data_IF_481199879091
#
_entry.id   IF_481199879091
#
_cell.length_a   1.000
_cell.length_b   1.000
_cell.length_c   1.000
_cell.angle_alpha   90.00
_cell.angle_beta   90.00
_cell.angle_gamma   90.00
#
_symmetry.space_group_name_H-M   'P 1'
#
loop_
_entity.id
_entity.type
_entity.pdbx_description
1 polymer ?
#
# COMPACT_ATOMS: atom_id res chain seq x y z
N UNK A 1 -47.61 -31.41 -22.48
CA UNK A 1 -47.88 -32.24 -21.85
C UNK A 1 -47.05 -32.07 -20.12
N UNK A 2 -46.99 -31.82 -19.34
CA UNK A 2 -48.06 -32.20 -18.65
C UNK A 2 -47.30 -33.42 -17.75
N UNK A 3 -47.36 -33.84 -15.94
CA UNK A 3 -47.34 -32.78 -15.18
C UNK A 3 -46.47 -33.04 -13.65
N UNK A 4 -46.87 -32.37 -12.78
CA UNK A 4 -45.80 -32.64 -11.94
C UNK A 4 -46.35 -32.65 -10.27
N UNK A 5 -45.38 -33.64 -9.79
CA UNK A 5 -46.08 -34.52 -8.72
C UNK A 5 -44.55 -35.11 -7.55
N UNK A 6 -44.33 -34.48 -6.11
CA UNK A 6 -44.64 -33.99 -5.34
C UNK A 6 -44.95 -34.85 -3.95
N UNK A 7 -44.44 -35.22 -2.67
CA UNK A 7 -44.32 -35.36 -1.47
C UNK A 7 -43.70 -35.16 -0.62
N UNK A 8 -43.74 -35.20 0.57
CA UNK A 8 -44.86 -34.67 1.38
C UNK A 8 -44.52 -34.56 2.33
N UNK A 9 -45.24 -33.16 3.39
CA UNK A 9 -45.47 -33.12 4.92
C UNK A 9 -43.79 -32.57 5.70
N UNK A 10 -44.09 -32.10 6.39
CA UNK A 10 -45.49 -31.65 7.87
C UNK A 10 -44.44 -30.80 9.40
N UNK A 11 -45.21 -30.11 9.40
CA UNK A 11 -46.54 -29.02 10.11
C UNK A 11 -46.09 -28.20 10.35
N UNK A 12 -47.30 -26.47 10.61
CA UNK A 12 -48.50 -26.14 10.94
C UNK A 12 -48.31 -26.23 12.41
N UNK A 13 -48.83 -25.68 13.19
CA UNK A 13 -49.32 -23.82 12.71
C UNK A 13 -49.92 -23.47 14.05
N UNK A 14 -50.09 -22.08 13.81
CA UNK A 14 -50.81 -20.83 14.28
C UNK A 14 -51.11 -20.84 15.62
N UNK A 15 -51.27 -19.26 16.08
CA UNK A 15 -52.06 -18.15 16.63
C UNK A 15 -52.77 -18.42 17.97
N UNK A 16 -52.95 -17.19 18.45
CA UNK A 16 -53.81 -16.09 19.45
C UNK A 16 -53.01 -16.13 20.76
N UNK A 17 -53.21 -14.38 20.62
CA UNK A 17 -54.06 -13.50 21.31
C UNK A 17 -54.83 -12.86 23.22
N UNK A 18 -54.69 -12.04 23.49
CA UNK A 18 -55.33 -11.72 24.51
C UNK A 18 -55.11 -10.07 24.91
N UNK A 19 -56.12 -9.77 25.61
CA UNK A 19 -55.94 -8.16 25.87
C UNK A 19 -56.34 -7.67 27.23
N UNK A 20 -55.64 -6.79 27.72
CA UNK A 20 -56.32 -6.58 29.22
C UNK A 20 -55.90 -5.37 29.98
N UNK A 21 -56.07 -4.16 29.54
CA UNK A 21 -56.44 -3.07 30.66
C UNK A 21 -55.79 -2.67 32.37
N UNK A 22 -55.05 -1.35 32.08
CA UNK A 22 -55.05 -0.16 33.46
C UNK A 22 -55.45 -0.80 34.71
N UNK A 23 -54.70 -0.38 35.47
CA UNK A 23 -54.97 0.64 36.93
C UNK A 23 -53.09 1.07 37.34
N UNK A 24 -53.13 2.49 38.02
CA UNK A 24 -53.23 3.05 39.42
C UNK A 24 -51.53 2.78 39.89
N UNK A 25 -51.25 3.89 39.59
CA UNK A 25 -50.17 5.01 40.94
C UNK A 25 -49.43 4.24 41.82
N UNK A 26 -48.40 4.74 42.54
CA UNK A 26 -48.08 5.10 43.79
C UNK A 26 -46.59 5.23 43.91
N UNK A 27 -46.14 5.90 44.80
CA UNK A 27 -44.30 6.29 44.97
C UNK A 27 -43.64 7.38 44.28
N UNK A 28 -42.98 8.42 44.17
CA UNK A 28 -42.58 9.06 45.08
C UNK A 28 -41.00 8.92 45.44
N UNK A 29 -40.40 10.10 45.26
CA UNK A 29 -39.02 10.26 46.26
C UNK A 29 -37.50 9.76 46.02
N UNK A 30 -37.10 10.50 45.17
CA UNK A 30 -35.32 10.95 44.68
C UNK A 30 -34.37 9.02 44.81
N UNK A 31 -33.82 9.58 43.72
CA UNK A 31 -32.32 10.49 44.46
C UNK A 31 -31.65 10.74 43.09
N UNK A 32 -31.06 12.01 43.00
CA UNK A 32 -30.10 12.50 41.84
C UNK A 32 -28.65 11.63 42.16
N UNK A 33 -28.68 11.18 40.47
CA UNK A 33 -27.80 10.40 39.96
C UNK A 33 -26.80 11.02 38.42
N UNK A 34 -25.93 11.94 38.46
CA UNK A 34 -25.45 12.42 37.53
C UNK A 34 -24.65 11.79 36.51
N UNK A 35 -25.47 11.52 35.17
CA UNK A 35 -24.29 10.65 33.95
C UNK A 35 -24.14 11.61 33.13
N UNK A 36 -23.47 12.63 33.21
CA UNK A 36 -22.86 13.78 32.17
C UNK A 36 -21.51 13.45 32.12
N UNK A 37 -21.06 12.53 31.70
CA UNK A 37 -19.12 12.13 31.22
C UNK A 37 -19.05 12.28 29.82
N UNK A 38 -19.31 13.50 28.96
CA UNK A 38 -19.18 13.02 27.58
C UNK A 38 -17.60 12.66 27.25
N UNK A 39 -17.60 12.39 26.32
CA UNK A 39 -16.39 12.57 25.23
C UNK A 39 -14.94 11.29 26.21
N UNK A 40 -14.93 10.52 25.81
CA UNK A 40 -14.01 8.95 25.65
C UNK A 40 -13.66 9.15 24.33
N UNK A 41 -12.67 10.61 24.01
CA UNK A 41 -12.36 10.74 22.59
C UNK A 41 -10.81 9.88 23.07
N UNK A 42 -10.49 8.63 22.15
CA UNK A 42 -9.16 8.36 22.55
C UNK A 42 -8.39 8.55 20.66
N UNK A 43 -7.85 10.28 21.85
CA UNK A 43 -6.83 10.36 20.61
C UNK A 43 -5.53 9.41 21.14
N UNK A 44 -5.19 8.77 20.02
CA UNK A 44 -4.09 8.11 19.85
C UNK A 44 -3.06 8.58 19.17
N UNK A 45 -2.39 9.99 19.54
CA UNK A 45 -1.40 10.63 19.28
C UNK A 45 -0.49 9.82 19.83
N UNK A 46 0.86 10.16 19.43
CA UNK A 46 2.18 9.59 20.06
C UNK A 46 2.37 8.16 20.22
N UNK A 47 2.38 7.48 18.54
CA UNK A 47 2.99 6.09 18.69
C UNK A 47 4.00 6.65 17.47
N UNK A 48 4.44 7.31 17.34
CA UNK A 48 5.79 7.79 16.75
C UNK A 48 6.66 6.63 17.46
N UNK A 49 6.67 5.37 16.07
CA UNK A 49 7.35 4.19 16.75
C UNK A 49 8.77 4.72 16.45
N UNK A 50 9.67 4.72 17.70
CA UNK A 50 10.95 4.74 17.34
C UNK A 50 11.52 3.79 16.80
N UNK A 51 11.86 4.10 15.28
CA UNK A 51 13.04 3.65 14.81
C UNK A 51 13.95 3.94 15.02
N UNK A 52 15.30 3.18 15.81
CA UNK A 52 16.86 3.25 15.34
C UNK A 52 17.22 3.83 14.39
N UNK A 53 18.45 4.76 14.05
CA UNK A 53 19.06 5.53 12.89
C UNK A 53 18.40 5.16 12.02
N UNK A 54 17.63 5.85 11.67
CA UNK A 54 17.08 4.97 10.06
C UNK A 54 17.67 5.94 9.15
N UNK A 55 18.61 4.89 8.62
CA UNK A 55 19.59 5.10 7.23
C UNK A 55 18.58 5.33 6.10
N UNK A 56 18.45 6.44 5.89
CA UNK A 56 18.03 7.12 4.94
C UNK A 56 18.68 7.12 3.36
N UNK A 57 18.49 6.59 2.60
CA UNK A 57 18.99 6.75 1.38
C UNK A 57 18.64 8.13 0.05
N UNK A 58 19.44 8.88 -1.07
CA UNK A 58 19.22 9.73 -1.73
C UNK A 58 19.22 8.70 -3.27
N UNK A 59 17.81 8.47 -3.44
CA UNK A 59 17.66 8.02 -4.71
C UNK A 59 17.58 9.17 -5.71
N UNK A 60 18.38 9.18 -6.49
CA UNK A 60 17.67 9.59 -7.95
C UNK A 60 17.19 9.07 -8.99
N UNK A 61 16.17 9.73 -9.65
CA UNK A 61 16.05 9.31 -10.72
C UNK A 61 16.04 10.25 -12.14
N UNK A 62 16.23 9.47 -13.33
CA UNK A 62 16.83 10.98 -14.56
C UNK A 62 15.44 11.41 -14.41
N UNK A 63 15.42 12.63 -15.02
CA UNK A 63 14.16 13.11 -15.70
C UNK A 63 12.74 13.42 -14.32
N UNK A 64 13.15 12.83 -12.99
CA UNK A 64 12.34 12.98 -11.99
C UNK A 64 12.52 13.61 -10.77
N UNK A 65 13.93 13.78 -10.79
CA UNK A 65 15.10 14.53 -9.33
C UNK A 65 15.45 13.72 -8.42
N UNK A 66 16.12 14.26 -7.34
CA UNK A 66 16.10 13.19 -6.34
C UNK A 66 14.90 13.21 -5.28
N UNK A 67 15.00 11.54 -4.70
CA UNK A 67 14.08 11.11 -3.50
C UNK A 67 14.92 10.60 -2.15
N UNK A 68 14.32 10.61 -0.80
CA UNK A 68 14.65 10.11 0.07
C UNK A 68 13.87 8.84 0.54
N UNK A 69 14.35 8.08 0.62
CA UNK A 69 13.78 6.13 0.64
C UNK A 69 14.77 6.02 2.34
N UNK A 70 13.62 5.35 2.62
CA UNK A 70 13.50 4.58 4.18
C UNK A 70 14.47 3.07 3.61
N UNK A 71 15.17 2.35 4.14
CA UNK A 71 15.50 1.20 4.61
C UNK A 71 14.29 -0.11 4.13
N UNK A 72 13.20 0.13 4.42
CA UNK A 72 12.27 -0.75 4.35
C UNK A 72 11.77 -0.42 2.63
N UNK A 73 11.78 0.30 2.29
CA UNK A 73 11.75 0.39 0.75
C UNK A 73 12.86 0.69 -0.18
N UNK A 74 14.13 0.47 0.46
CA UNK A 74 15.10 0.57 -0.36
C UNK A 74 15.38 -1.34 0.19
N UNK A 75 15.09 -2.04 0.73
CA UNK A 75 15.10 -3.28 0.53
C UNK A 75 14.05 -3.82 -0.67
N UNK A 76 12.55 -3.45 -0.61
CA UNK A 76 12.01 -3.65 -2.36
C UNK A 76 12.53 -2.93 -3.85
N UNK A 77 13.31 -1.97 -3.51
CA UNK A 77 14.10 -1.49 -4.19
C UNK A 77 14.93 -2.55 -4.88
N UNK A 78 15.81 -2.93 -4.13
CA UNK A 78 16.76 -4.28 -4.10
C UNK A 78 16.38 -5.47 -4.78
N UNK A 79 15.21 -6.01 -4.21
CA UNK A 79 14.41 -6.82 -4.36
C UNK A 79 14.22 -7.03 -6.10
N UNK A 80 13.19 -6.02 -6.55
CA UNK A 80 12.88 -5.50 -7.91
C UNK A 80 14.35 -5.66 -9.22
N UNK A 81 14.90 -4.79 -8.55
CA UNK A 81 16.56 -4.67 -8.79
C UNK A 81 17.26 -6.09 -9.19
N UNK A 82 17.61 -6.52 -8.62
CA UNK A 82 17.75 -8.11 -8.66
C UNK A 82 17.33 -9.02 -10.08
N UNK A 83 15.65 -8.81 -9.89
CA UNK A 83 15.25 -9.61 -10.67
C UNK A 83 14.62 -8.79 -12.45
N UNK A 84 15.34 -7.62 -12.26
CA UNK A 84 15.37 -6.95 -13.30
C UNK A 84 17.23 -7.20 -13.85
N UNK A 85 18.28 -7.67 -12.90
CA UNK A 85 19.51 -8.30 -13.82
C UNK A 85 19.51 -9.51 -13.93
N UNK A 86 18.08 -10.22 -13.48
CA UNK A 86 18.10 -11.46 -13.86
C UNK A 86 17.20 -11.48 -15.26
N UNK A 87 16.61 -10.64 -15.48
CA UNK A 87 15.83 -10.53 -16.96
C UNK A 87 16.90 -9.98 -18.42
N UNK A 88 17.46 -8.83 -17.40
CA UNK A 88 19.06 -8.38 -18.68
C UNK A 88 19.86 -10.00 -18.63
N UNK A 89 20.36 -10.52 -17.74
CA UNK A 89 20.93 -11.70 -17.95
C UNK A 89 20.48 -12.93 -19.18
N UNK A 90 19.17 -12.54 -19.13
CA UNK A 90 18.87 -13.78 -20.04
C UNK A 90 19.35 -13.51 -21.60
N UNK A 91 19.51 -14.41 -22.03
CA UNK A 91 19.81 -14.60 -23.91
C UNK A 91 18.64 -14.04 -24.52
N UNK A 92 17.58 -14.50 -24.54
CA UNK A 92 16.27 -14.26 -24.89
C UNK A 92 15.64 -13.58 -23.51
N UNK A 93 15.82 -11.79 -23.55
CA UNK A 93 14.82 -10.72 -22.62
C UNK A 93 13.82 -10.62 -23.68
N UNK A 94 12.84 -10.13 -22.21
CA UNK A 94 11.14 -9.56 -22.56
C UNK A 94 11.37 -7.70 -22.20
N UNK A 95 11.72 -6.92 -23.08
CA UNK A 95 11.93 -5.50 -23.12
C UNK A 95 10.29 -5.02 -22.45
N UNK A 96 8.96 -6.02 -23.02
CA UNK A 96 7.88 -5.45 -21.94
C UNK A 96 8.12 -5.67 -20.65
N UNK A 97 8.70 -6.69 -20.74
CA UNK A 97 8.67 -7.31 -18.93
C UNK A 97 9.47 -6.12 -18.06
N UNK A 98 10.72 -6.18 -18.73
CA UNK A 98 11.60 -5.22 -18.66
C UNK A 98 11.10 -3.72 -18.21
N UNK A 99 10.26 -3.22 -19.09
CA UNK A 99 9.85 -1.62 -18.89
C UNK A 99 8.82 -1.69 -17.75
N UNK A 100 8.53 -2.89 -17.56
CA UNK A 100 7.08 -2.97 -16.51
C UNK A 100 7.67 -2.96 -15.19
N UNK A 101 8.57 -3.91 -15.42
CA UNK A 101 9.43 -3.61 -13.79
C UNK A 101 10.18 -2.45 -13.10
N UNK A 102 10.79 -1.28 -14.35
CA UNK A 102 11.33 -0.34 -14.36
C UNK A 102 10.63 0.83 -14.43
N UNK A 103 9.58 0.56 -14.63
CA UNK A 103 8.70 1.71 -14.29
C UNK A 103 7.55 1.49 -13.03
N UNK A 104 7.56 0.09 -12.37
CA UNK A 104 7.47 0.01 -11.03
C UNK A 104 8.61 0.09 -9.83
N UNK A 105 9.47 0.13 -10.57
CA UNK A 105 10.72 0.73 -9.55
C UNK A 105 10.92 1.98 -9.18
N UNK A 106 10.83 2.85 -10.36
CA UNK A 106 10.35 4.29 -10.20
C UNK A 106 9.41 4.87 -9.75
N UNK A 107 8.18 4.22 -10.02
CA UNK A 107 6.65 4.54 -9.62
C UNK A 107 7.03 4.41 -7.59
N UNK A 108 7.86 3.05 -7.53
CA UNK A 108 7.81 2.64 -5.97
C UNK A 108 8.72 4.02 -5.27
N UNK A 109 9.64 4.38 -5.76
CA UNK A 109 10.32 5.24 -5.78
C UNK A 109 9.35 6.62 -4.86
N UNK A 110 8.79 7.09 -6.27
CA UNK A 110 7.83 8.15 -6.14
C UNK A 110 6.59 8.11 -5.22
N UNK A 111 6.16 7.02 -4.72
CA UNK A 111 5.09 6.54 -4.01
C UNK A 111 5.61 6.46 -2.88
N UNK A 112 6.70 6.00 -2.24
CA UNK A 112 6.80 5.66 -0.76
C UNK A 112 8.27 6.38 -0.32
N UNK A 113 9.36 7.10 -1.28
CA UNK A 113 10.09 8.09 -1.02
C UNK A 113 9.77 9.68 -0.82
N UNK A 114 10.29 10.33 -0.54
CA UNK A 114 10.03 11.91 0.02
C UNK A 114 10.68 12.66 -1.04
N UNK A 115 10.26 13.90 -2.11
CA UNK A 115 11.02 14.08 -2.91
C UNK A 115 12.02 15.18 -2.38
N UNK A 116 13.17 15.64 -2.49
CA UNK A 116 14.06 16.84 -2.14
C UNK A 116 13.73 18.03 -2.99
N UNK A 117 14.07 19.28 -2.68
CA UNK A 117 13.99 20.39 -3.47
C UNK A 117 14.52 20.05 -4.47
N UNK A 118 14.23 20.64 -5.81
CA UNK A 118 14.83 20.52 -6.90
C UNK A 118 16.37 21.53 -7.01
N UNK A 119 16.44 22.23 -5.91
CA UNK A 119 17.38 23.67 -5.70
C UNK A 119 18.52 22.47 -4.46
N UNK A 120 18.12 21.83 -4.17
CA UNK A 120 19.44 20.89 -3.10
C UNK A 120 20.01 19.74 -3.99
N UNK A 121 20.65 20.47 -4.45
CA UNK A 121 22.15 19.18 -5.23
C UNK A 121 22.94 18.02 -4.08
N UNK A 122 22.22 17.50 -3.15
CA UNK A 122 22.68 16.47 -2.49
C UNK A 122 23.08 15.32 -3.40
N UNK A 123 24.11 14.27 -2.57
CA UNK A 123 25.01 13.54 -3.47
C UNK A 123 23.91 12.13 -3.34
N UNK A 124 23.40 11.55 -4.87
CA UNK A 124 23.08 10.75 -4.41
C UNK A 124 23.49 9.29 -4.05
N UNK A 125 23.05 8.30 -3.27
CA UNK A 125 23.40 7.11 -3.08
C UNK A 125 23.25 5.95 -4.05
N UNK A 126 21.85 6.46 -5.31
CA UNK A 126 21.67 5.22 -5.86
C UNK A 126 21.07 6.56 -7.38
N UNK A 127 21.66 5.40 -8.32
CA UNK A 127 21.28 6.34 -9.46
C UNK A 127 20.26 5.51 -10.19
N UNK A 128 19.04 5.94 -10.63
CA UNK A 128 18.14 4.88 -11.65
C UNK A 128 17.64 5.81 -12.73
N UNK A 129 17.89 5.17 -13.76
CA UNK A 129 17.38 5.43 -15.33
C UNK A 129 16.07 5.62 -15.30
N UNK A 130 16.04 6.38 -16.22
CA UNK A 130 13.77 6.44 -16.58
C UNK A 130 13.57 5.49 -17.15
N UNK A 131 12.37 5.34 -16.94
CA UNK A 131 11.43 4.34 -17.68
C UNK A 131 11.24 3.87 -19.01
N UNK A 132 12.09 4.84 -19.51
CA UNK A 132 11.87 4.45 -21.15
C UNK A 132 13.25 3.73 -21.62
N UNK A 133 14.09 3.51 -20.71
CA UNK A 133 15.08 2.70 -21.10
C UNK A 133 15.01 1.56 -21.68
N UNK A 134 15.51 1.07 -22.96
CA UNK A 134 15.45 -0.50 -23.40
C UNK A 134 16.36 -1.69 -22.51
N UNK A 135 16.18 -2.85 -22.87
CA UNK A 135 16.68 -3.52 -22.04
C UNK A 135 17.91 -4.05 -22.83
N UNK A 136 17.98 -3.77 -24.53
CA UNK A 136 19.52 -3.46 -25.12
C UNK A 136 20.16 -2.40 -24.70
N UNK A 137 20.22 -1.20 -23.96
CA UNK A 137 20.52 -0.43 -23.59
C UNK A 137 21.13 -0.82 -22.30
N UNK A 138 20.02 -1.18 -21.26
CA UNK A 138 20.53 -1.98 -20.08
C UNK A 138 21.61 -2.82 -20.05
N UNK A 139 21.35 -3.96 -21.24
CA UNK A 139 22.30 -4.64 -21.51
C UNK A 139 24.04 -4.31 -21.73
N UNK A 140 23.84 -2.95 -22.25
CA UNK A 140 25.40 -2.44 -22.60
C UNK A 140 25.93 -2.07 -21.37
N UNK A 141 25.11 -1.34 -20.71
CA UNK A 141 25.18 -0.89 -19.19
C UNK A 141 25.44 -1.84 -18.36
N UNK A 142 25.23 -2.69 -18.01
CA UNK A 142 25.98 -4.45 -17.28
C UNK A 142 26.86 -4.53 -17.76
N UNK A 143 27.14 -4.80 -19.38
CA UNK A 143 28.42 -5.24 -19.69
C UNK A 143 29.34 -4.59 -19.42
N UNK A 144 29.60 -2.98 -19.20
CA UNK A 144 30.78 -2.33 -18.90
C UNK A 144 31.01 -1.26 -20.30
N UNK A 145 29.87 -2.04 -21.41
CA UNK A 145 30.34 -0.61 -22.73
C UNK A 145 29.78 0.19 -21.99
N UNK A 146 30.76 1.04 -21.75
CA UNK A 146 31.07 2.61 -21.35
C UNK A 146 29.52 3.31 -22.13
N UNK A 147 29.53 4.36 -21.95
CA UNK A 147 28.63 5.41 -22.36
C UNK A 147 29.59 6.89 -22.92
N UNK A 148 30.65 6.55 -22.44
CA UNK A 148 31.75 7.25 -23.07
C UNK A 148 32.60 6.40 -24.58
N UNK A 149 32.10 6.97 -25.53
CA UNK A 149 32.79 6.57 -26.81
C UNK A 149 34.21 7.00 -26.65
N UNK A 150 34.91 6.15 -27.33
CA UNK A 150 36.62 6.68 -27.25
C UNK A 150 36.54 7.03 -28.92
N UNK A 151 37.32 8.35 -28.55
CA UNK A 151 37.26 9.73 -29.66
C UNK A 151 38.99 10.28 -29.93
#
# INVERSE_FOLDING_TARGET
MSKKAKAKGRMAASKLKSKGKLRAKKGVSTRKSANRTQKRAIVAKTRAKSAGPSVKKIVRIMGHGQFTVDNKTLKKLNDIDNAMVELVSKERSDDVEFKKRLTELNNMVVKNGKPLDPREIIKSDIILPSADLSIDEAKRLFRGEGVIPEI
#
